data_IF_086887513360
#
_entry.id   IF_086887513360
#
_cell.length_a   1.000
_cell.length_b   1.000
_cell.length_c   1.000
_cell.angle_alpha   90.00
_cell.angle_beta   90.00
_cell.angle_gamma   90.00
#
_symmetry.space_group_name_H-M   'P 1'
#
loop_
_entity.id
_entity.type
_entity.pdbx_description
1 polymer ?
#
# COMPACT_ATOMS: atom_id res chain seq x y z
N UNK A 1 -42.69 -25.68 39.21
CA UNK A 1 -43.13 -24.28 40.02
C UNK A 1 -41.58 -23.51 39.80
N UNK A 2 -42.05 -21.89 38.79
CA UNK A 2 -41.14 -21.19 37.80
C UNK A 2 -40.61 -20.30 38.85
N UNK A 3 -39.01 -20.58 39.42
CA UNK A 3 -38.43 -19.34 39.94
C UNK A 3 -37.95 -18.22 39.51
N UNK A 4 -38.65 -16.90 40.19
CA UNK A 4 -38.36 -16.14 39.48
C UNK A 4 -36.80 -15.54 39.66
N UNK A 5 -35.88 -15.68 39.09
CA UNK A 5 -34.60 -15.05 39.29
C UNK A 5 -34.56 -13.96 39.34
N UNK A 6 -34.37 -12.87 40.16
CA UNK A 6 -34.65 -11.41 40.41
C UNK A 6 -33.17 -10.99 39.75
N UNK A 7 -33.50 -10.16 38.98
CA UNK A 7 -31.85 -9.66 38.27
C UNK A 7 -31.34 -8.46 39.31
N UNK A 8 -29.81 -8.51 39.54
CA UNK A 8 -29.57 -7.42 40.45
C UNK A 8 -29.99 -6.30 40.46
N UNK A 9 -29.74 -5.68 41.16
CA UNK A 9 -30.17 -4.02 41.35
C UNK A 9 -29.03 -3.65 40.57
N UNK A 10 -28.02 -3.78 40.22
CA UNK A 10 -26.67 -3.42 39.78
C UNK A 10 -26.49 -2.39 38.72
N UNK A 11 -27.95 -3.27 37.69
CA UNK A 11 -28.24 -2.67 36.15
C UNK A 11 -28.38 -1.56 36.06
N UNK A 12 -29.30 -0.48 36.70
CA UNK A 12 -30.07 0.49 36.62
C UNK A 12 -28.54 1.83 36.65
N UNK A 13 -27.94 1.51 38.02
CA UNK A 13 -26.45 2.66 37.72
C UNK A 13 -25.84 2.65 36.47
N UNK A 14 -25.32 1.35 35.94
CA UNK A 14 -24.45 1.39 34.43
C UNK A 14 -25.02 2.17 33.51
N UNK A 15 -26.29 1.63 33.26
CA UNK A 15 -26.99 2.52 31.98
C UNK A 15 -27.32 3.60 31.91
N UNK A 16 -27.31 4.49 33.62
CA UNK A 16 -27.54 5.77 33.45
C UNK A 16 -26.50 6.87 33.35
N UNK A 17 -25.36 5.88 33.58
CA UNK A 17 -23.82 6.53 32.81
C UNK A 17 -23.76 6.34 31.54
N UNK A 18 -24.11 5.45 31.05
CA UNK A 18 -24.20 5.52 29.23
C UNK A 18 -24.75 6.76 28.98
N UNK A 19 -26.12 6.93 29.36
CA UNK A 19 -27.09 7.89 29.11
C UNK A 19 -26.43 9.11 29.28
N UNK A 20 -25.71 9.49 30.22
CA UNK A 20 -25.04 10.58 30.32
C UNK A 20 -23.77 10.90 30.20
N UNK A 21 -23.05 10.28 28.98
CA UNK A 21 -21.67 9.87 28.66
C UNK A 21 -21.64 10.69 27.08
N UNK A 22 -23.39 10.48 26.67
CA UNK A 22 -23.68 11.23 24.97
C UNK A 22 -23.95 12.90 25.40
N UNK A 23 -23.64 13.76 26.94
CA UNK A 23 -23.58 15.54 26.72
C UNK A 23 -22.51 15.68 27.10
N UNK A 24 -21.40 15.39 26.67
CA UNK A 24 -20.06 15.76 26.13
C UNK A 24 -20.19 16.43 24.84
N UNK A 25 -19.85 18.09 24.88
CA UNK A 25 -20.43 18.54 23.64
C UNK A 25 -19.11 17.94 22.96
N UNK A 26 -18.87 17.81 22.00
CA UNK A 26 -17.44 17.10 21.06
C UNK A 26 -16.87 18.64 21.02
N UNK A 27 -15.51 18.91 21.78
CA UNK A 27 -14.43 19.48 21.33
C UNK A 27 -14.36 20.17 20.37
N UNK A 28 -15.04 21.33 19.99
CA UNK A 28 -14.11 21.85 18.62
C UNK A 28 -12.67 21.54 17.94
N UNK A 29 -12.16 20.66 17.40
CA UNK A 29 -11.36 20.05 17.24
C UNK A 29 -10.57 21.36 16.34
N UNK A 30 -9.96 22.61 16.73
CA UNK A 30 -9.78 24.34 16.24
C UNK A 30 -9.01 23.38 14.80
N UNK A 31 -9.57 23.80 13.74
CA UNK A 31 -9.69 22.96 12.54
C UNK A 31 -8.17 23.27 11.62
N UNK A 32 -7.14 22.57 12.30
CA UNK A 32 -6.35 22.39 11.71
C UNK A 32 -6.22 22.51 10.00
N UNK A 33 -6.25 23.85 9.86
CA UNK A 33 -6.44 23.65 7.80
C UNK A 33 -4.99 22.47 7.51
N UNK A 34 -5.10 21.97 6.82
CA UNK A 34 -4.53 21.06 5.85
C UNK A 34 -3.91 22.07 4.84
N UNK A 35 -2.54 22.69 4.72
CA UNK A 35 -2.54 23.77 3.78
C UNK A 35 -2.27 22.89 2.29
N UNK A 36 -1.96 21.62 2.07
CA UNK A 36 -2.03 20.78 1.37
C UNK A 36 -2.47 19.21 1.49
N UNK A 37 -3.80 19.22 0.71
CA UNK A 37 -4.50 17.63 0.36
C UNK A 37 -3.90 17.31 -0.69
N UNK A 38 -3.23 15.71 -0.64
CA UNK A 38 -2.73 15.09 -1.03
C UNK A 38 -3.88 14.37 -2.44
N UNK A 39 -3.81 14.96 -3.46
CA UNK A 39 -5.10 13.82 -4.36
C UNK A 39 -3.90 12.53 -4.79
N UNK A 40 -4.69 11.60 -4.91
CA UNK A 40 -4.52 10.41 -5.75
C UNK A 40 -5.62 10.41 -6.74
N UNK A 41 -4.77 10.01 -8.27
CA UNK A 41 -5.69 10.66 -9.37
C UNK A 41 -5.82 9.52 -9.95
N UNK A 42 -6.33 9.55 -11.11
CA UNK A 42 -6.64 7.47 -11.11
C UNK A 42 -5.51 7.48 -12.72
N UNK A 43 -4.79 6.75 -12.76
CA UNK A 43 -4.04 6.35 -13.83
C UNK A 43 -3.52 6.98 -15.46
N UNK A 44 -4.77 6.87 -15.96
CA UNK A 44 -4.86 8.11 -17.20
C UNK A 44 -4.80 9.35 -17.11
N UNK A 45 -5.24 9.70 -15.60
CA UNK A 45 -5.26 11.40 -15.48
C UNK A 45 -3.68 11.81 -15.01
N UNK A 46 -3.07 11.05 -14.90
CA UNK A 46 -1.96 11.48 -14.79
C UNK A 46 -0.91 11.93 -16.03
N UNK A 47 -0.01 12.43 -15.92
CA UNK A 47 0.62 12.98 -17.12
C UNK A 47 1.87 11.78 -17.63
N UNK A 48 2.72 11.87 -18.79
CA UNK A 48 3.27 10.94 -19.26
C UNK A 48 4.66 10.79 -17.52
N UNK A 49 4.67 11.98 -17.61
CA UNK A 49 6.24 12.31 -16.77
C UNK A 49 5.98 11.77 -15.47
N UNK A 50 4.86 12.31 -14.88
CA UNK A 50 4.13 11.68 -13.49
C UNK A 50 3.85 10.55 -13.63
N UNK A 51 3.40 9.53 -14.17
CA UNK A 51 3.75 8.15 -14.81
C UNK A 51 4.84 7.66 -14.70
N UNK A 52 5.95 8.15 -15.35
CA UNK A 52 7.48 7.63 -15.60
C UNK A 52 7.66 7.97 -14.23
N UNK A 53 7.55 9.11 -13.51
CA UNK A 53 8.02 9.55 -12.16
C UNK A 53 7.58 8.25 -11.22
N UNK A 54 6.23 7.97 -11.25
CA UNK A 54 5.87 6.96 -10.14
C UNK A 54 6.34 5.52 -10.72
N UNK A 55 6.99 4.63 -11.82
CA UNK A 55 7.78 3.48 -11.85
C UNK A 55 8.72 3.68 -11.48
N UNK A 56 9.46 4.85 -11.74
CA UNK A 56 11.12 5.29 -11.45
C UNK A 56 10.81 5.54 -10.24
N UNK A 57 10.50 5.77 -9.10
CA UNK A 57 10.51 5.47 -8.04
C UNK A 57 10.01 3.90 -7.18
N UNK A 58 9.04 3.68 -7.93
CA UNK A 58 8.80 2.08 -7.62
C UNK A 58 9.97 1.35 -7.64
N UNK A 59 10.74 1.27 -8.75
CA UNK A 59 12.19 0.61 -9.10
C UNK A 59 12.80 1.22 -8.35
N UNK A 60 13.31 2.52 -7.65
CA UNK A 60 14.02 3.16 -7.02
C UNK A 60 14.33 2.40 -5.24
N UNK A 61 12.90 1.80 -5.33
CA UNK A 61 12.47 1.19 -3.96
C UNK A 61 13.29 -0.27 -3.74
N UNK A 62 13.61 -0.91 -5.18
CA UNK A 62 13.91 -1.80 -5.48
C UNK A 62 15.80 -2.01 -5.32
N UNK A 63 16.31 -0.81 -4.78
CA UNK A 63 17.67 -0.56 -4.69
C UNK A 63 17.68 0.00 -3.06
N UNK A 64 16.75 0.32 -2.27
CA UNK A 64 16.88 0.77 -1.01
C UNK A 64 17.05 -0.63 -0.30
N UNK A 65 17.74 -0.01 1.23
CA UNK A 65 17.90 -1.46 1.65
C UNK A 65 16.15 -1.30 2.92
N UNK A 66 16.00 -2.54 2.99
CA UNK A 66 14.82 -2.79 4.09
C UNK A 66 14.95 -2.17 5.45
N UNK A 67 13.66 -1.39 5.28
CA UNK A 67 13.55 -1.24 7.11
C UNK A 67 13.40 -2.06 8.06
N UNK A 68 13.01 -2.99 7.64
CA UNK A 68 12.37 -4.18 8.58
C UNK A 68 13.68 -5.10 8.73
N UNK A 69 14.16 -5.31 10.31
CA UNK A 69 14.73 -6.44 10.71
C UNK A 69 14.76 -7.83 10.46
N UNK A 70 14.98 -8.59 9.19
CA UNK A 70 14.67 -9.77 9.62
C UNK A 70 16.31 -10.61 9.03
N UNK A 71 15.63 -11.96 8.69
CA UNK A 71 16.71 -12.78 8.72
C UNK A 71 17.30 -13.13 7.00
N UNK A 72 16.61 -12.05 6.47
CA UNK A 72 16.74 -11.94 4.76
C UNK A 72 16.93 -10.72 4.94
N UNK A 73 17.66 -10.74 3.51
CA UNK A 73 18.06 -9.55 3.21
C UNK A 73 17.21 -9.16 1.79
N UNK A 74 16.29 -8.22 2.26
CA UNK A 74 14.93 -7.71 1.90
C UNK A 74 15.98 -5.85 1.16
N UNK A 75 15.11 -5.27 0.36
CA UNK A 75 14.81 -4.44 0.31
C UNK A 75 13.90 -3.26 0.48
N UNK A 76 13.58 -2.22 0.38
CA UNK A 76 12.40 -0.92 0.67
C UNK A 76 11.49 -1.93 -0.10
N UNK A 77 11.45 -2.35 -0.48
CA UNK A 77 9.72 -2.55 -2.14
C UNK A 77 9.79 -3.74 -0.96
N UNK A 78 10.30 -5.11 -0.79
CA UNK A 78 10.06 -5.58 -0.16
C UNK A 78 9.16 -6.31 1.32
N UNK A 79 9.74 -4.93 2.28
CA UNK A 79 8.96 -4.75 3.67
C UNK A 79 7.55 -4.77 3.02
N UNK A 80 7.00 -4.01 2.20
CA UNK A 80 5.55 -3.74 2.52
C UNK A 80 4.86 -5.60 1.74
N UNK A 81 5.79 -6.81 0.99
CA UNK A 81 5.28 -7.67 0.62
C UNK A 81 5.72 -8.77 2.17
N UNK A 82 6.48 -8.74 2.29
CA UNK A 82 7.14 -8.87 3.82
C UNK A 82 6.13 -9.22 4.85
N UNK A 83 5.33 -7.87 5.18
CA UNK A 83 4.42 -7.23 6.29
C UNK A 83 2.84 -8.20 5.80
N UNK A 84 2.39 -7.81 4.37
CA UNK A 84 1.33 -8.25 3.71
C UNK A 84 1.27 -9.84 4.21
N UNK A 85 2.08 -10.64 3.31
CA UNK A 85 2.64 -11.85 3.65
C UNK A 85 2.37 -12.46 5.42
N UNK A 86 3.10 -11.97 6.07
CA UNK A 86 3.35 -12.18 7.82
C UNK A 86 1.39 -12.10 8.34
N UNK A 87 1.37 -11.17 8.20
CA UNK A 87 -0.04 -10.85 8.56
C UNK A 87 -1.19 -10.95 7.58
N UNK A 88 -1.27 -11.89 6.79
CA UNK A 88 -2.23 -12.33 5.71
C UNK A 88 -3.65 -12.77 6.78
N UNK A 89 -3.22 -13.62 7.64
CA UNK A 89 -4.98 -14.27 8.52
C UNK A 89 -5.32 -12.89 9.40
N UNK A 90 -4.68 -12.11 10.10
CA UNK A 90 -4.80 -11.09 10.86
C UNK A 90 -5.42 -9.68 9.94
N UNK A 91 -5.57 -9.95 8.59
CA UNK A 91 -6.06 -8.39 7.69
C UNK A 91 -6.81 -8.87 7.06
N UNK A 92 -7.23 -9.99 6.44
CA UNK A 92 -8.28 -10.66 5.05
C UNK A 92 -9.61 -10.64 6.04
N UNK A 93 -10.58 -10.82 5.61
CA UNK A 93 -12.04 -10.74 6.11
C UNK A 93 -12.13 -10.94 7.67
N UNK A 94 -11.35 -10.23 8.01
CA UNK A 94 -11.72 -9.06 9.44
C UNK A 94 -12.61 -7.91 9.17
N UNK A 95 -12.81 -6.98 10.31
CA UNK A 95 -13.22 -6.12 10.61
C UNK A 95 -12.09 -4.68 10.09
N UNK A 96 -10.34 -5.24 10.67
CA UNK A 96 -9.83 -4.02 10.74
C UNK A 96 -9.56 -4.09 8.47
N UNK A 97 -9.58 -4.80 7.79
CA UNK A 97 -9.22 -5.24 6.27
C UNK A 97 -9.35 -3.54 6.03
N UNK A 98 -10.57 -2.92 5.94
CA UNK A 98 -10.41 -1.85 5.00
C UNK A 98 -9.40 -0.87 6.02
N UNK A 99 -9.40 -0.53 7.49
CA UNK A 99 -8.47 0.65 7.97
C UNK A 99 -6.78 -0.05 7.91
N UNK A 100 -6.81 -1.30 7.83
CA UNK A 100 -5.17 -1.68 7.49
C UNK A 100 -4.82 -1.27 5.74
N UNK A 101 -5.63 -2.09 4.95
CA UNK A 101 -5.19 -1.54 3.50
C UNK A 101 -4.94 -0.24 3.39
N UNK A 102 -5.84 0.70 3.91
CA UNK A 102 -5.77 1.95 3.74
C UNK A 102 -4.39 2.59 4.11
N UNK A 103 -4.27 2.35 5.49
CA UNK A 103 -2.54 2.45 6.03
C UNK A 103 -1.51 1.74 5.37
N UNK A 104 -1.52 0.63 4.59
CA UNK A 104 -0.01 0.04 4.26
C UNK A 104 0.11 0.83 2.68
N UNK A 105 -1.25 1.23 2.56
CA UNK A 105 -0.96 2.42 1.17
C UNK A 105 -0.56 3.74 1.07
N UNK A 106 -0.61 4.25 2.61
CA UNK A 106 -0.67 5.49 3.10
C UNK A 106 1.25 5.22 2.94
N UNK A 107 1.59 4.17 3.74
CA UNK A 107 3.17 4.13 3.98
C UNK A 107 3.89 3.96 2.94
N UNK A 108 3.43 3.20 1.96
CA UNK A 108 3.60 2.92 0.78
C UNK A 108 4.07 3.87 -0.01
N UNK A 109 2.76 5.31 -0.25
CA UNK A 109 3.21 6.88 -0.56
C UNK A 109 4.40 7.05 0.04
N UNK A 110 4.25 7.22 1.65
CA UNK A 110 5.60 7.92 1.92
C UNK A 110 6.84 7.20 1.67
N UNK A 111 6.74 5.91 1.36
CA UNK A 111 8.06 5.56 0.76
C UNK A 111 8.50 5.61 -0.63
N UNK A 112 7.72 5.58 -1.24
CA UNK A 112 8.13 6.68 -3.00
C UNK A 112 8.44 7.86 -2.97
N UNK A 113 8.44 8.16 -1.46
CA UNK A 113 8.66 10.18 -1.32
C UNK A 113 10.22 9.93 -0.32
N UNK A 114 10.55 8.94 -0.53
CA UNK A 114 12.36 8.40 -0.87
C UNK A 114 12.99 8.40 -1.42
N UNK A 115 12.25 8.44 -3.02
CA UNK A 115 12.67 7.97 -4.19
C UNK A 115 12.35 9.26 -4.79
N UNK A 116 11.85 10.42 -4.52
CA UNK A 116 10.90 11.65 -4.95
C UNK A 116 10.01 11.70 -5.53
N UNK A 117 9.14 10.81 -5.39
CA UNK A 117 7.72 11.27 -5.82
C UNK A 117 6.28 11.50 -5.15
N UNK A 118 6.25 12.49 -5.71
CA UNK A 118 5.53 13.85 -4.89
C UNK A 118 4.09 13.56 -4.96
N UNK A 119 3.61 13.35 -5.95
CA UNK A 119 2.17 13.21 -6.14
C UNK A 119 1.60 11.94 -5.35
N UNK A 120 0.47 11.93 -4.94
CA UNK A 120 -0.41 10.36 -4.78
C UNK A 120 -0.15 9.34 -5.29
N UNK A 121 -0.26 8.43 -4.93
CA UNK A 121 -0.45 6.91 -5.31
C UNK A 121 -1.67 7.19 -6.02
N UNK A 122 -1.91 6.70 -7.67
CA UNK A 122 -2.59 6.42 -8.46
C UNK A 122 -3.12 5.17 -8.06
N UNK A 123 -4.66 5.20 -8.31
CA UNK A 123 -5.54 3.99 -8.07
C UNK A 123 -5.41 3.76 -10.20
N UNK A 124 -6.16 2.76 -10.21
CA UNK A 124 -6.50 1.79 -11.28
C UNK A 124 -8.13 1.70 -11.17
N UNK A 125 -9.10 2.48 -11.83
CA UNK A 125 -10.27 2.24 -12.46
C UNK A 125 -10.90 1.19 -13.07
N UNK A 126 -10.56 0.04 -12.49
CA UNK A 126 -11.09 -1.10 -13.36
C UNK A 126 -12.24 -1.21 -13.90
N UNK A 127 -13.44 -0.57 -13.75
CA UNK A 127 -14.46 -0.64 -14.17
C UNK A 127 -14.18 0.22 -15.42
N UNK A 128 -13.72 0.94 -16.10
CA UNK A 128 -13.45 1.33 -17.11
C UNK A 128 -12.64 0.24 -18.54
N UNK A 129 -12.29 -0.81 -17.58
CA UNK A 129 -11.90 -2.31 -18.74
C UNK A 129 -12.06 -3.99 -18.58
N UNK A 130 -13.11 -2.99 -17.86
CA UNK A 130 -13.91 -4.26 -17.52
C UNK A 130 -14.36 -5.45 -18.78
N UNK A 131 -14.63 -4.68 -19.57
CA UNK A 131 -15.25 -5.68 -20.77
C UNK A 131 -13.91 -6.44 -21.40
N UNK A 132 -12.15 -5.31 -21.48
CA UNK A 132 -11.46 -6.02 -21.97
C UNK A 132 -9.68 -5.16 -20.69
N UNK A 133 -9.31 -6.27 -19.91
CA UNK A 133 -8.37 -5.39 -18.89
C UNK A 133 -7.22 -5.36 -19.48
N UNK A 134 -7.11 -6.55 -20.58
CA UNK A 134 -5.34 -6.63 -21.16
C UNK A 134 -5.22 -5.06 -22.14
N UNK A 135 -6.00 -4.55 -22.35
CA UNK A 135 -6.04 -3.28 -23.36
C UNK A 135 -5.90 -2.08 -22.09
N UNK A 136 -6.02 -2.24 -20.53
CA UNK A 136 -5.66 -1.28 -19.81
C UNK A 136 -4.42 -0.72 -19.85
N UNK A 137 -4.16 0.95 -20.16
CA UNK A 137 -2.62 1.37 -19.71
C UNK A 137 -1.75 0.68 -18.48
N UNK A 138 -2.49 0.48 -17.78
CA UNK A 138 -1.86 -0.25 -16.76
C UNK A 138 -1.20 -1.69 -16.80
N UNK A 139 -1.35 -2.49 -18.15
CA UNK A 139 -0.90 -3.58 -18.13
C UNK A 139 -0.34 -2.89 -19.59
N UNK A 140 0.16 -1.80 -19.49
CA UNK A 140 0.99 -1.70 -20.61
C UNK A 140 2.05 -2.15 -20.61
N UNK A 141 2.98 -2.52 -21.88
CA UNK A 141 4.67 -2.88 -22.04
C UNK A 141 5.55 -1.76 -22.12
N UNK A 142 5.00 -0.78 -22.14
CA UNK A 142 5.60 0.51 -21.81
C UNK A 142 7.23 0.65 -21.22
N UNK A 143 7.95 0.41 -21.19
CA UNK A 143 8.91 0.21 -20.04
C UNK A 143 9.15 1.40 -18.95
N UNK A 144 8.43 2.92 -19.73
CA UNK A 144 9.18 4.21 -18.80
C UNK A 144 7.40 4.47 -17.82
N UNK A 145 6.34 3.59 -18.16
CA UNK A 145 5.07 4.06 -17.95
C UNK A 145 4.38 2.70 -17.27
N UNK A 146 4.47 1.22 -18.01
CA UNK A 146 3.57 0.19 -17.79
C UNK A 146 4.03 -0.22 -16.84
N UNK A 147 3.18 -0.89 -16.23
CA UNK A 147 3.12 -2.15 -14.84
C UNK A 147 3.72 -3.41 -15.17
N UNK A 148 4.00 -3.69 -16.37
CA UNK A 148 4.26 -4.46 -17.14
C UNK A 148 2.70 -4.90 -18.06
N UNK A 149 3.20 -6.10 -19.28
CA UNK A 149 1.74 -6.28 -20.03
C UNK A 149 1.40 -7.87 -19.69
N UNK A 150 0.94 -8.42 -20.48
CA UNK A 150 0.30 -9.85 -20.10
C UNK A 150 1.09 -11.02 -20.20
N UNK A 151 1.38 -11.86 -19.06
CA UNK A 151 2.53 -12.90 -19.44
C UNK A 151 2.74 -13.53 -20.82
N UNK A 152 3.95 -14.08 -20.84
CA UNK A 152 3.93 -14.35 -22.30
C UNK A 152 3.33 -16.09 -22.63
N UNK A 153 2.52 -16.50 -21.22
CA UNK A 153 2.35 -18.15 -21.48
C UNK A 153 3.48 -19.12 -20.93
N UNK A 154 4.98 -18.51 -20.91
CA UNK A 154 6.24 -19.25 -20.97
C UNK A 154 6.11 -19.10 -19.55
N UNK A 155 5.75 -20.19 -18.25
CA UNK A 155 6.87 -20.71 -17.23
C UNK A 155 7.88 -21.08 -17.18
N UNK A 156 8.80 -19.76 -17.54
CA UNK A 156 10.19 -19.69 -16.69
C UNK A 156 10.33 -19.46 -15.34
N UNK A 157 10.93 -20.69 -14.70
CA UNK A 157 11.10 -20.13 -13.00
C UNK A 157 12.17 -19.28 -12.72
N UNK A 158 12.78 -18.77 -13.74
CA UNK A 158 14.31 -17.87 -13.79
C UNK A 158 13.06 -16.36 -13.93
N UNK A 159 12.34 -16.54 -14.98
CA UNK A 159 11.80 -15.45 -16.05
C UNK A 159 10.20 -14.70 -15.17
N UNK A 160 10.34 -13.44 -14.05
CA UNK A 160 9.27 -12.85 -14.09
C UNK A 160 8.53 -12.03 -15.40
N UNK A 161 7.44 -11.84 -14.85
CA UNK A 161 6.24 -11.43 -16.43
C UNK A 161 6.98 -9.91 -16.17
N UNK A 162 6.59 -9.01 -17.37
CA UNK A 162 6.39 -7.81 -17.57
C UNK A 162 7.38 -6.56 -16.57
N UNK A 163 6.70 -6.24 -15.66
CA UNK A 163 7.07 -5.34 -14.57
C UNK A 163 8.30 -5.95 -13.33
N UNK A 164 7.68 -7.17 -13.28
CA UNK A 164 8.07 -8.49 -12.26
C UNK A 164 9.52 -8.49 -13.22
N UNK A 165 9.92 -8.76 -14.25
CA UNK A 165 10.86 -9.19 -15.26
C UNK A 165 11.80 -7.63 -15.01
N UNK A 166 11.21 -6.67 -15.45
CA UNK A 166 11.43 -5.50 -15.36
C UNK A 166 12.51 -4.83 -13.91
N UNK A 167 11.93 -5.10 -12.71
CA UNK A 167 11.97 -4.89 -11.44
C UNK A 167 13.58 -6.14 -11.48
N UNK A 168 12.95 -7.30 -11.57
CA UNK A 168 14.26 -8.35 -11.53
C UNK A 168 15.27 -7.89 -11.91
N UNK A 169 15.31 -7.42 -13.56
CA UNK A 169 16.17 -7.37 -14.32
C UNK A 169 17.09 -6.07 -13.27
N UNK A 170 15.58 -5.01 -13.07
CA UNK A 170 16.47 -3.60 -12.74
C UNK A 170 17.45 -4.15 -11.06
N UNK A 171 16.81 -5.15 -10.57
CA UNK A 171 17.56 -5.15 -9.73
C UNK A 171 18.69 -6.33 -9.74
N UNK A 172 18.56 -7.04 -10.35
CA UNK A 172 20.24 -7.83 -11.02
C UNK A 172 20.94 -7.23 -11.09
N UNK A 173 21.07 -6.00 -12.14
CA UNK A 173 21.69 -5.30 -12.51
C UNK A 173 22.18 -4.42 -12.06
N UNK A 174 21.55 -3.63 -10.95
CA UNK A 174 22.05 -3.19 -9.33
C UNK A 174 22.46 -3.38 -8.63
N UNK A 175 22.37 -4.87 -8.57
CA UNK A 175 22.68 -5.98 -7.56
C UNK A 175 24.20 -6.43 -8.16
N UNK A 176 24.57 -6.48 -9.35
CA UNK A 176 26.09 -6.10 -10.01
C UNK A 176 26.82 -5.12 -9.26
N UNK A 177 26.36 -3.97 -8.83
CA UNK A 177 27.63 -3.22 -8.55
C UNK A 177 28.18 -3.26 -7.33
N UNK A 178 29.18 -3.94 -7.47
CA UNK A 178 30.22 -4.32 -6.61
C UNK A 178 30.35 -4.07 -5.02
N UNK A 179 30.80 -4.96 -4.30
CA UNK A 179 31.79 -4.34 -2.88
C UNK A 179 32.74 -3.92 -3.77
N UNK A 180 33.15 -2.39 -3.56
CA UNK A 180 34.41 -2.01 -3.89
C UNK A 180 34.30 -1.27 -2.43
N UNK A 181 35.11 -1.54 -1.80
CA UNK A 181 35.91 -1.05 -0.03
C UNK A 181 35.91 0.46 -1.01
N UNK A 182 35.73 1.22 -0.42
CA UNK A 182 36.20 2.79 -0.50
C UNK A 182 35.50 3.57 0.56
N UNK A 183 36.75 3.72 1.74
CA UNK A 183 36.32 5.16 2.55
C UNK A 183 36.29 6.45 1.77
N UNK A 184 35.68 7.32 2.06
CA UNK A 184 35.66 8.77 2.83
C UNK A 184 34.55 8.81 3.56
#
# INVERSE_FOLDING_TARGET
>A
MFLCMSLPRFSFLFFLFMLLADLVPGQSVGGRTCPKITTRKEWRQLSRETQASYIKAVKCLTTKPATLRTRFRLRRYDDFQYVHSTLYMQVHFVARFLPWHRHIVFLYEQALRECGYQEGVPHWDWSLDAADASRSPVFSSDPQVGFGGNGTGRVDPRLPDGMSSSLYNYVHRNSFVGSALGKC
#
